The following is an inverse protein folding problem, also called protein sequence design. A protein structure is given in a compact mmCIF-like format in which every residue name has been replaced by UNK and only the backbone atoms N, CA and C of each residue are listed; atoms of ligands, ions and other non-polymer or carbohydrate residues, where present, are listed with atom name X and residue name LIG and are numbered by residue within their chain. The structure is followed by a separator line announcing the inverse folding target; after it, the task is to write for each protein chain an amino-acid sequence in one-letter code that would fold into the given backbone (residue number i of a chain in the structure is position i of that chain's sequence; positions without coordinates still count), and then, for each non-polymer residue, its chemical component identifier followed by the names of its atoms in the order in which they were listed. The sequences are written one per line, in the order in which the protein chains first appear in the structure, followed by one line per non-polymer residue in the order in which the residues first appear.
data_IF_391890581600
#
_entry.id   IF_391890581600
#
_cell.length_a   1.000
_cell.length_b   1.000
_cell.length_c   1.000
_cell.angle_alpha   90.00
_cell.angle_beta   90.00
_cell.angle_gamma   90.00
#
_symmetry.space_group_name_H-M   'P 1'
#
loop_
_entity.id
_entity.type
_entity.pdbx_description
1 polymer ?
#
# COMPACT_ATOMS: atom_id res chain seq x y z
N UNK A 1 3.51 20.17 3.43
CA UNK A 1 2.60 19.41 2.27
C UNK A 1 3.67 19.11 1.73
N UNK A 2 2.96 17.05 1.05
CA UNK A 2 4.08 16.85 0.00
C UNK A 2 3.16 15.85 -0.33
N UNK A 3 3.44 15.16 -1.99
CA UNK A 3 2.76 14.36 -2.85
C UNK A 3 3.24 12.91 -2.13
N UNK A 4 2.27 12.64 -1.48
CA UNK A 4 2.42 10.84 -0.95
C UNK A 4 1.22 10.31 -1.14
N UNK A 5 1.02 8.71 -0.99
CA UNK A 5 0.24 8.15 -1.21
C UNK A 5 -0.61 7.94 -1.94
N UNK A 6 -0.73 8.78 -3.00
CA UNK A 6 -1.53 9.10 -4.05
C UNK A 6 -2.22 10.15 -3.85
N UNK A 7 -2.10 11.43 -2.94
CA UNK A 7 -2.57 12.35 -2.27
C UNK A 7 -1.87 13.22 -2.37
N UNK A 8 -2.25 14.47 -1.36
CA UNK A 8 -1.68 15.35 -0.42
C UNK A 8 -1.14 14.89 0.93
N UNK A 9 -0.39 15.02 1.25
CA UNK A 9 -0.04 15.04 3.31
C UNK A 9 0.35 15.88 3.24
N UNK A 10 -0.53 16.27 4.58
CA UNK A 10 -0.60 17.43 5.60
C UNK A 10 -0.01 16.77 6.94
N UNK A 11 1.13 17.59 7.40
CA UNK A 11 1.24 17.17 8.79
C UNK A 11 1.29 18.74 9.69
N UNK A 12 0.18 18.48 10.41
CA UNK A 12 0.71 20.19 11.88
C UNK A 12 1.09 19.50 13.15
N UNK A 13 1.59 20.35 13.33
CA UNK A 13 2.05 20.16 15.08
C UNK A 13 2.00 21.39 15.92
N UNK A 14 1.38 21.17 17.10
CA UNK A 14 0.40 22.11 17.98
C UNK A 14 1.99 22.33 18.80
N UNK A 15 2.63 23.05 19.30
CA UNK A 15 4.09 23.60 19.89
C UNK A 15 4.06 24.81 20.93
N UNK A 16 4.53 24.89 21.57
CA UNK A 16 4.46 26.00 22.81
C UNK A 16 5.59 27.01 22.68
N UNK A 17 6.63 26.12 22.00
CA UNK A 17 8.23 27.03 22.15
C UNK A 17 8.66 27.51 21.33
N UNK A 18 8.42 28.79 20.69
CA UNK A 18 9.09 29.27 19.03
C UNK A 18 10.65 28.90 18.77
N UNK A 19 11.60 28.70 19.86
CA UNK A 19 12.63 28.36 19.77
C UNK A 19 13.31 27.20 19.34
N UNK A 20 12.20 25.48 19.67
CA UNK A 20 12.43 24.29 18.94
C UNK A 20 12.48 24.18 17.46
N UNK A 21 13.67 24.00 17.00
CA UNK A 21 13.62 23.68 15.37
C UNK A 21 12.74 22.58 15.07
N UNK A 22 11.88 22.68 14.72
CA UNK A 22 10.89 21.94 14.93
C UNK A 22 10.79 21.02 13.18
N UNK A 23 11.91 21.84 12.21
CA UNK A 23 11.87 21.18 10.47
C UNK A 23 12.47 19.68 10.42
N UNK A 24 12.85 19.64 11.63
CA UNK A 24 13.77 17.97 11.41
C UNK A 24 12.49 16.65 11.75
N UNK A 25 11.66 17.64 12.25
CA UNK A 25 10.11 16.86 12.81
C UNK A 25 9.77 16.61 11.83
N UNK A 26 9.37 17.07 11.07
CA UNK A 26 8.18 17.16 9.50
C UNK A 26 9.25 16.29 8.64
N UNK A 27 10.58 16.62 8.71
CA UNK A 27 11.33 15.73 7.95
C UNK A 27 11.02 14.34 8.05
N UNK A 28 11.59 13.98 9.04
CA UNK A 28 11.58 12.83 9.60
C UNK A 28 10.04 11.83 9.76
N UNK A 29 8.73 13.09 9.77
CA UNK A 29 7.44 12.12 9.66
C UNK A 29 7.24 12.27 8.47
N UNK A 30 7.61 12.64 6.92
CA UNK A 30 7.69 12.42 6.00
C UNK A 30 8.56 11.29 5.59
N UNK A 31 9.62 11.15 5.62
CA UNK A 31 10.22 10.30 5.68
C UNK A 31 9.98 8.72 6.04
N UNK A 32 9.37 9.10 7.26
CA UNK A 32 8.49 7.50 7.21
C UNK A 32 7.44 7.21 6.72
N UNK A 33 7.05 8.23 6.50
CA UNK A 33 5.67 7.80 5.18
C UNK A 33 6.07 7.29 3.99
N UNK A 34 6.88 8.10 3.37
CA UNK A 34 7.64 7.50 2.37
C UNK A 34 7.82 6.06 2.46
N UNK A 35 9.20 6.12 3.23
CA UNK A 35 9.77 4.59 3.52
C UNK A 35 8.82 3.29 3.49
N UNK A 36 7.48 3.71 3.92
CA UNK A 36 6.53 2.91 4.41
C UNK A 36 5.66 2.63 3.00
N UNK A 37 5.65 3.59 2.60
CA UNK A 37 5.04 3.89 1.11
C UNK A 37 5.70 2.97 0.04
N UNK A 38 7.35 3.38 -0.31
CA UNK A 38 7.93 2.24 -1.27
C UNK A 38 7.76 1.36 -0.95
N UNK A 39 7.75 0.23 0.31
CA UNK A 39 7.40 -1.13 0.67
C UNK A 39 5.68 -1.66 0.28
N UNK A 40 4.63 -0.74 0.36
CA UNK A 40 3.04 -1.17 0.25
C UNK A 40 2.91 -0.82 -1.51
N UNK A 41 3.65 -0.16 -1.71
CA UNK A 41 2.63 0.80 -3.45
C UNK A 41 2.65 -0.56 -4.40
N UNK A 42 1.87 -0.76 -4.61
CA UNK A 42 1.35 -1.54 -6.19
C UNK A 42 1.96 -0.96 -7.24
N UNK A 43 2.26 0.51 -7.60
CA UNK A 43 3.06 0.75 -8.73
C UNK A 43 4.25 0.43 -8.37
N UNK A 44 5.19 0.18 -7.25
CA UNK A 44 6.48 -0.24 -7.29
C UNK A 44 7.02 -1.70 -7.38
N UNK A 45 7.78 -2.42 -8.51
CA UNK A 45 7.80 -3.53 -9.06
C UNK A 45 8.70 -3.88 -7.72
N UNK A 46 9.61 -3.31 -7.28
CA UNK A 46 10.61 -3.69 -6.09
C UNK A 46 9.73 -3.47 -4.42
N UNK A 47 8.50 -2.86 -4.48
CA UNK A 47 7.68 -2.54 -3.01
C UNK A 47 7.57 -4.57 -2.60
N UNK A 48 7.80 -4.43 -1.18
CA UNK A 48 7.27 -5.96 -0.59
C UNK A 48 6.26 -6.68 -0.82
N UNK A 49 4.97 -5.41 -1.00
CA UNK A 49 3.50 -6.20 -1.39
C UNK A 49 3.38 -6.33 -3.16
N UNK A 50 4.23 -5.91 -4.18
CA UNK A 50 4.19 -6.66 -4.74
C UNK A 50 4.85 -7.56 -5.57
N UNK A 51 5.90 -7.91 -4.79
CA UNK A 51 7.07 -9.29 -4.54
C UNK A 51 5.85 -10.26 -3.65
N UNK A 52 4.90 -9.95 -2.77
CA UNK A 52 4.09 -10.88 -2.44
C UNK A 52 2.80 -11.70 -3.46
N UNK A 53 2.50 -10.43 -4.72
CA UNK A 53 1.80 -10.07 -5.21
C UNK A 53 1.93 -11.22 -6.37
N UNK A 54 3.07 -11.28 -6.72
CA UNK A 54 4.04 -11.96 -7.94
C UNK A 54 4.51 -13.33 -7.53
N UNK A 55 4.34 -13.37 -6.36
CA UNK A 55 4.80 -14.88 -5.99
C UNK A 55 4.06 -15.63 -5.28
N UNK A 56 2.84 -16.09 -5.75
CA UNK A 56 2.16 -16.92 -5.36
C UNK A 56 2.55 -18.12 -4.32
N UNK A 57 2.04 -18.66 -2.97
CA UNK A 57 2.06 -20.39 -2.70
C UNK A 57 3.73 -19.96 -2.43
N UNK A 58 4.48 -18.67 -2.36
CA UNK A 58 5.89 -18.44 -1.74
C UNK A 58 6.35 -18.13 -0.58
N UNK A 59 7.09 -17.98 0.47
CA UNK A 59 6.51 -17.39 1.46
C UNK A 59 7.76 -16.29 0.77
N UNK A 60 7.71 -15.33 1.26
CA UNK A 60 8.42 -13.80 0.73
C UNK A 60 8.68 -13.03 2.23
N UNK A 61 9.92 -13.19 2.58
CA UNK A 61 10.31 -12.41 3.85
C UNK A 61 10.09 -10.71 3.63
N UNK A 62 9.26 -10.15 4.47
CA UNK A 62 8.49 -8.58 4.51
C UNK A 62 9.58 -8.23 5.55
N UNK A 63 9.51 -7.06 6.05
CA UNK A 63 10.19 -6.09 7.05
C UNK A 63 8.65 -6.45 7.97
N UNK A 64 8.45 -6.05 9.85
CA UNK A 64 7.94 -6.09 10.52
C UNK A 64 6.54 -5.74 10.65
N UNK A 65 6.92 -4.26 10.14
CA UNK A 65 6.05 -3.47 9.77
C UNK A 65 5.11 -3.33 8.64
N UNK A 66 5.30 -4.23 8.09
CA UNK A 66 4.50 -4.78 6.84
C UNK A 66 3.90 -5.59 7.22
N UNK A 67 4.35 -6.77 7.63
CA UNK A 67 3.89 -7.63 8.42
C UNK A 67 2.49 -7.37 9.30
N UNK A 68 3.03 -6.24 10.11
CA UNK A 68 2.14 -5.73 11.37
C UNK A 68 1.12 -5.14 10.50
N UNK A 69 0.90 -4.16 9.27
CA UNK A 69 -0.15 -3.48 8.33
C UNK A 69 -1.11 -4.89 8.19
N UNK A 70 -0.60 -5.92 7.18
CA UNK A 70 -0.99 -6.85 6.43
C UNK A 70 -2.08 -7.82 7.49
N UNK A 71 -1.43 -7.80 8.51
CA UNK A 71 -2.32 -8.39 10.35
C UNK A 71 -3.22 -7.74 10.35
N UNK A 72 -3.38 -6.26 10.09
CA UNK A 72 -4.44 -5.28 10.78
C UNK A 72 -4.91 -5.44 9.83
N UNK A 73 -5.01 -5.20 8.73
CA UNK A 73 -5.64 -5.59 7.42
C UNK A 73 -6.89 -6.88 7.47
N UNK A 74 -5.76 -8.03 8.01
CA UNK A 74 -6.40 -9.12 7.71
C UNK A 74 -7.88 -9.41 8.64
N UNK A 75 -7.04 -9.07 9.68
CA UNK A 75 -8.18 -8.79 11.34
C UNK A 75 -9.28 -7.48 10.38
N UNK A 76 -9.33 -6.64 10.15
CA UNK A 76 -10.23 -5.38 10.03
C UNK A 76 -11.51 -6.43 8.75
N UNK A 77 -10.74 -7.26 7.94
CA UNK A 77 -11.45 -7.84 6.74
C UNK A 77 -12.39 -8.89 7.96
N UNK A 78 -11.92 -9.83 8.76
CA UNK A 78 -12.68 -10.78 9.29
C UNK A 78 -13.93 -9.91 10.20
N UNK A 79 -13.60 -8.73 11.23
CA UNK A 79 -14.21 -7.94 11.65
C UNK A 79 -15.32 -7.29 10.85
N UNK A 80 -15.16 -7.06 9.93
CA UNK A 80 -16.19 -6.35 8.85
C UNK A 80 -16.99 -7.64 7.88
N UNK A 81 -16.42 -9.21 8.53
CA UNK A 81 -17.31 -9.63 7.91
C UNK A 81 -17.06 -9.86 5.99
N UNK A 82 -15.82 -9.31 6.15
CA UNK A 82 -15.33 -9.32 4.10
C UNK A 82 -16.10 -7.90 3.50
N UNK A 83 -16.52 -6.88 4.32
CA UNK A 83 -16.85 -5.86 3.82
C UNK A 83 -15.92 -4.82 3.69
N UNK A 84 -14.87 -5.07 4.24
CA UNK A 84 -13.48 -4.44 3.72
C UNK A 84 -12.75 -5.78 3.14
N UNK A 85 -11.67 -6.19 2.06
CA UNK A 85 -11.23 -7.01 1.73
C UNK A 85 -10.04 -6.83 1.09
N UNK A 86 -8.62 -6.74 1.52
CA UNK A 86 -7.63 -6.52 0.78
C UNK A 86 -6.97 -7.30 -0.35
N UNK A 87 -7.64 -8.56 -0.76
CA UNK A 87 -7.15 -9.16 -1.47
C UNK A 87 -8.18 -9.07 -2.67
N UNK A 88 -8.69 -8.22 -2.69
CA UNK A 88 -9.79 -8.24 -4.13
C UNK A 88 -9.47 -7.45 -5.32
N UNK A 89 -7.49 -7.26 -5.08
CA UNK A 89 -6.87 -6.80 -6.34
C UNK A 89 -7.14 -7.15 -7.77
N UNK A 90 -6.76 -8.44 -7.58
CA UNK A 90 -6.77 -9.40 -9.06
C UNK A 90 -8.57 -8.94 -9.90
N UNK A 91 -9.21 -9.01 -9.02
CA UNK A 91 -11.26 -8.99 -9.42
C UNK A 91 -10.97 -7.71 -9.88
N UNK A 92 -10.87 -6.62 -9.03
CA UNK A 92 -11.30 -5.17 -9.38
C UNK A 92 -10.23 -4.39 -10.99
N UNK A 93 -9.00 -5.35 -11.03
CA UNK A 93 -8.22 -5.35 -12.11
C UNK A 93 -9.56 -5.79 -13.46
N UNK A 94 -9.98 -7.27 -13.24
CA UNK A 94 -10.62 -7.68 -14.60
C UNK A 94 -11.99 -6.83 -14.67
N UNK A 95 -12.61 -6.04 -13.54
CA UNK A 95 -13.60 -5.32 -14.28
C UNK A 95 -13.38 -4.06 -14.42
N UNK A 96 -12.16 -3.64 -14.79
CA UNK A 96 -11.74 -2.46 -14.61
C UNK A 96 -12.00 -1.05 -14.18
N UNK A 97 -12.17 -1.64 -12.75
CA UNK A 97 -12.62 -0.25 -11.60
C UNK A 97 -10.90 0.24 -11.74
N UNK A 98 -9.92 -0.66 -11.59
CA UNK A 98 -8.16 0.23 -11.12
C UNK A 98 -7.76 -0.29 -12.41
N UNK A 99 -7.24 0.64 -13.67
CA UNK A 99 -6.16 0.84 -14.15
C UNK A 99 -5.05 -0.36 -14.42
N UNK A 100 -4.07 0.19 -13.40
CA UNK A 100 -2.86 -0.89 -12.78
C UNK A 100 -2.90 -1.00 -11.78
N UNK A 101 -2.45 -2.12 -11.19
CA UNK A 101 -2.06 -3.25 -9.64
C UNK A 101 -0.65 -3.67 -9.70
N UNK A 102 0.50 -3.41 -10.80
CA UNK A 102 1.68 -3.83 -10.72
C UNK A 102 1.60 -5.50 -11.10
N UNK A 103 0.18 -6.36 -11.12
CA UNK A 103 0.14 -7.44 -11.70
C UNK A 103 0.83 -7.62 -12.90
N UNK A 104 1.94 -8.14 -13.34
CA UNK A 104 2.80 -8.29 -14.07
C UNK A 104 1.48 -8.62 -15.26
N UNK A 105 1.31 -8.62 -16.77
CA UNK A 105 0.34 -8.50 -17.79
C UNK A 105 0.23 -10.04 -17.70
N UNK A 106 -0.67 -10.89 -17.13
CA UNK A 106 -1.82 -11.99 -17.43
C UNK A 106 -2.79 -11.70 -18.59
N UNK A 107 -2.21 -12.19 -19.61
CA UNK A 107 -2.60 -12.38 -21.11
C UNK A 107 -3.77 -13.29 -20.66
N UNK A 108 -5.51 -12.08 -20.26
CA UNK A 108 -6.23 -12.85 -20.20
C UNK A 108 -6.97 -13.51 -21.38
N UNK A 109 -6.73 -14.69 -21.66
CA UNK A 109 -7.19 -15.53 -22.71
C UNK A 109 -8.79 -15.04 -22.69
N UNK A 110 -9.41 -14.13 -23.56
CA UNK A 110 -10.72 -13.68 -23.01
C UNK A 110 -11.27 -15.00 -24.49
N UNK A 111 -11.94 -16.27 -23.81
CA UNK A 111 -12.37 -17.74 -24.55
C UNK A 111 -13.72 -16.53 -24.82
N UNK A 112 -14.14 -16.42 -25.85
CA UNK A 112 -15.28 -16.19 -26.69
C UNK A 112 -15.82 -17.30 -26.50
N UNK A 113 -16.96 -17.49 -25.91
CA UNK A 113 -18.38 -18.73 -26.19
C UNK A 113 -19.45 -17.86 -26.74
N UNK A 114 -18.87 -18.71 -28.17
CA UNK A 114 -20.42 -18.40 -28.67
C UNK A 114 -22.56 -18.12 -28.02
#
# INVERSE_FOLDING_TARGET
MKPLLGTYVEISIEYSDETTPINDWFSQAFARIDALQQKLSIHSAKSELNQINLNPNVWIPISRESRRLLQLAMILMHKSDGLFNPTLGANLLGHGIVDDLGFGKRVSLVAYMH
#
